data_IF_659578229925
#
_entry.id   IF_659578229925
#
_cell.length_a   1.000
_cell.length_b   1.000
_cell.length_c   1.000
_cell.angle_alpha   90.00
_cell.angle_beta   90.00
_cell.angle_gamma   90.00
#
_symmetry.space_group_name_H-M   'P 1'
#
loop_
_entity.id
_entity.type
_entity.pdbx_description
1 polymer ?
#
# COMPACT_ATOMS: atom_id res chain seq x y z
N UNK A 1 -10.60 13.32 13.01
CA UNK A 1 -11.15 14.24 12.20
C UNK A 1 -11.36 16.06 12.34
N UNK A 2 -10.45 16.72 12.89
CA UNK A 2 -10.24 17.70 13.07
C UNK A 2 -9.56 18.51 11.57
N UNK A 3 -8.99 17.66 10.88
CA UNK A 3 -7.73 18.26 9.56
C UNK A 3 -8.32 18.86 9.01
N UNK A 4 -9.65 18.48 8.57
CA UNK A 4 -10.25 18.71 7.24
C UNK A 4 -11.28 19.84 7.28
N UNK A 5 -11.00 20.87 8.04
CA UNK A 5 -11.85 22.13 8.75
C UNK A 5 -11.87 23.40 7.44
N UNK A 6 -11.08 23.37 6.67
CA UNK A 6 -10.57 24.48 5.71
C UNK A 6 -10.99 23.78 4.42
N UNK A 7 -11.55 22.45 4.08
CA UNK A 7 -11.86 21.96 2.56
C UNK A 7 -13.09 22.66 2.84
N UNK A 8 -13.58 23.05 1.51
CA UNK A 8 -14.40 23.55 1.03
C UNK A 8 -14.92 23.68 -0.69
N UNK A 9 -16.30 23.15 -0.72
CA UNK A 9 -17.01 23.01 -2.25
C UNK A 9 -16.54 24.49 -3.05
N UNK A 10 -15.87 23.78 -4.49
CA UNK A 10 -15.39 24.65 -5.07
C UNK A 10 -13.66 25.58 -4.98
N UNK A 11 -13.24 25.14 -4.27
CA UNK A 11 -11.91 25.30 -3.86
C UNK A 11 -11.17 24.77 -5.10
N UNK A 12 -9.70 25.73 -5.10
CA UNK A 12 -9.17 25.57 -6.85
C UNK A 12 -7.96 25.01 -6.62
N UNK A 13 -7.73 24.01 -7.06
CA UNK A 13 -6.16 23.33 -6.85
C UNK A 13 -5.66 23.20 -8.33
N UNK A 14 -4.27 22.57 -8.43
CA UNK A 14 -3.11 22.20 -9.51
C UNK A 14 -3.02 20.78 -9.39
N UNK A 15 -3.44 20.32 -10.22
CA UNK A 15 -3.50 18.41 -10.11
C UNK A 15 -3.03 18.24 -11.28
N UNK A 16 -2.60 16.82 -11.10
CA UNK A 16 -1.78 16.11 -12.34
C UNK A 16 -2.88 15.73 -13.19
N UNK A 17 -2.37 16.28 -15.01
CA UNK A 17 -3.12 16.16 -15.89
C UNK A 17 -2.62 14.52 -16.69
N UNK A 18 -3.67 13.71 -16.36
CA UNK A 18 -3.42 12.34 -16.92
C UNK A 18 -3.83 12.34 -18.01
N UNK A 19 -4.45 13.36 -18.78
CA UNK A 19 -4.97 13.32 -20.28
C UNK A 19 -3.74 13.04 -21.36
N UNK A 20 -2.61 13.62 -21.10
CA UNK A 20 -1.15 13.34 -21.37
C UNK A 20 -0.30 11.99 -21.33
N UNK A 21 -0.27 10.90 -22.00
CA UNK A 21 -0.06 9.64 -21.80
C UNK A 21 1.63 10.39 -21.02
N UNK A 22 1.81 9.61 -19.89
CA UNK A 22 3.54 10.28 -19.79
C UNK A 22 3.79 8.78 -18.86
N UNK A 23 3.98 7.76 -19.77
CA UNK A 23 4.88 6.16 -19.04
C UNK A 23 5.91 7.20 -18.27
N UNK A 24 6.17 6.92 -17.15
CA UNK A 24 7.38 6.85 -16.06
C UNK A 24 8.25 7.60 -16.19
N UNK A 25 8.28 8.91 -15.89
CA UNK A 25 9.54 10.00 -15.57
C UNK A 25 8.10 11.15 -15.19
N UNK A 26 8.82 11.69 -13.81
CA UNK A 26 8.17 12.92 -13.42
C UNK A 26 8.66 13.72 -14.06
N UNK A 27 9.71 14.21 -14.68
CA UNK A 27 9.83 15.37 -15.57
C UNK A 27 8.88 15.65 -16.47
N UNK A 28 8.13 14.91 -16.72
CA UNK A 28 7.05 14.94 -17.84
C UNK A 28 5.69 15.04 -17.19
N UNK A 29 5.03 14.54 -15.95
CA UNK A 29 4.19 14.83 -15.35
C UNK A 29 3.75 16.24 -15.81
N UNK A 30 2.62 16.63 -15.96
CA UNK A 30 2.12 17.96 -16.91
C UNK A 30 0.98 18.02 -15.09
N UNK A 31 0.47 19.22 -15.05
CA UNK A 31 -0.88 19.38 -14.43
C UNK A 31 -1.70 20.62 -14.67
N UNK A 32 -2.65 20.51 -14.56
CA UNK A 32 -4.04 21.62 -14.85
C UNK A 32 -5.01 22.04 -13.81
N UNK A 33 -5.73 22.86 -13.84
CA UNK A 33 -6.58 23.54 -12.41
C UNK A 33 -8.25 22.50 -12.06
N UNK A 34 -8.02 21.93 -11.94
CA UNK A 34 -9.56 21.44 -11.12
C UNK A 34 -10.54 22.28 -9.87
N UNK A 35 -11.58 21.96 -9.99
CA UNK A 35 -12.90 22.82 -8.61
C UNK A 35 -12.88 21.35 -8.07
N UNK A 36 -13.16 21.51 -6.84
CA UNK A 36 -13.51 20.51 -5.55
C UNK A 36 -15.52 20.75 -5.78
N UNK A 37 -15.93 19.47 -6.12
CA UNK A 37 -17.32 19.10 -6.75
C UNK A 37 -17.65 18.68 -5.27
N UNK A 38 -16.86 17.51 -4.74
CA UNK A 38 -17.57 17.06 -3.33
C UNK A 38 -16.10 16.48 -2.98
N UNK A 39 -16.75 16.48 -1.50
CA UNK A 39 -15.06 15.26 -0.99
C UNK A 39 -16.05 14.24 0.11
N UNK A 40 -14.93 13.35 0.58
CA UNK A 40 -15.90 12.64 1.64
C UNK A 40 -14.24 11.93 2.35
N UNK A 41 -14.00 12.50 3.45
CA UNK A 41 -12.47 12.45 4.16
C UNK A 41 -11.72 12.92 3.31
N UNK A 42 -10.37 11.56 3.06
CA UNK A 42 -9.62 12.06 2.63
C UNK A 42 -9.60 11.96 0.73
N UNK A 43 -10.80 11.94 0.23
CA UNK A 43 -11.12 11.61 -0.90
C UNK A 43 -12.07 12.90 -1.39
N UNK A 44 -11.67 14.04 -2.60
CA UNK A 44 -12.01 14.78 -3.26
C UNK A 44 -12.38 14.45 -4.80
N UNK A 45 -13.57 14.46 -5.19
CA UNK A 45 -14.72 14.64 -6.97
C UNK A 45 -13.70 16.52 -6.78
N UNK A 46 -13.22 16.02 -8.16
CA UNK A 46 -12.35 17.02 -8.95
C UNK A 46 -12.77 16.87 -10.50
N UNK A 47 -12.95 18.41 -10.82
CA UNK A 47 -13.48 18.68 -12.20
C UNK A 47 -12.47 19.12 -12.71
N UNK A 48 -11.64 19.47 -14.15
CA UNK A 48 -11.04 20.24 -14.35
C UNK A 48 -11.75 21.23 -14.68
N UNK A 49 -11.24 22.94 -14.79
CA UNK A 49 -11.39 23.94 -14.97
C UNK A 49 -11.65 23.59 -16.57
N UNK A 50 -12.50 24.09 -17.47
CA UNK A 50 -13.10 24.18 -18.61
C UNK A 50 -14.07 22.96 -19.14
N UNK A 51 -14.39 21.83 -18.53
CA UNK A 51 -15.60 21.03 -18.22
C UNK A 51 -16.31 21.94 -17.71
N UNK A 52 -18.06 21.46 -18.27
CA UNK A 52 -19.11 21.88 -17.61
C UNK A 52 -20.08 20.64 -16.81
N UNK A 53 -21.10 20.64 -16.17
CA UNK A 53 -21.81 19.88 -15.40
C UNK A 53 -22.21 18.79 -16.27
N UNK A 54 -22.28 18.79 -17.41
CA UNK A 54 -22.90 17.41 -18.15
C UNK A 54 -21.81 17.17 -19.09
N UNK A 55 -20.64 17.19 -18.81
CA UNK A 55 -19.59 16.58 -19.20
C UNK A 55 -19.19 15.35 -18.36
N UNK A 56 -19.73 15.11 -17.61
CA UNK A 56 -19.39 13.82 -16.79
C UNK A 56 -17.83 13.59 -16.60
N UNK A 57 -17.18 14.81 -16.48
CA UNK A 57 -16.05 14.66 -16.77
C UNK A 57 -15.34 14.63 -14.76
N UNK A 58 -16.20 14.30 -14.06
CA UNK A 58 -15.42 14.37 -12.35
C UNK A 58 -15.36 12.96 -12.17
N UNK A 59 -13.78 13.83 -11.38
CA UNK A 59 -12.84 12.13 -11.02
C UNK A 59 -12.38 12.15 -9.82
N UNK A 60 -12.38 11.32 -8.83
CA UNK A 60 -11.99 11.11 -7.60
C UNK A 60 -10.34 11.08 -7.31
N UNK A 61 -9.46 11.99 -6.22
CA UNK A 61 -8.77 11.92 -6.06
C UNK A 61 -8.55 12.27 -4.74
N UNK A 62 -6.98 11.91 -3.97
CA UNK A 62 -7.03 11.50 -2.49
C UNK A 62 -5.91 12.67 -2.49
N UNK A 63 -6.45 13.35 -1.37
CA UNK A 63 -5.46 14.90 -0.82
C UNK A 63 -4.28 14.32 -0.22
N UNK A 64 -3.74 13.20 0.29
CA UNK A 64 -2.59 12.39 0.51
C UNK A 64 -1.60 12.11 -0.24
N UNK A 65 -2.41 12.03 -1.71
CA UNK A 65 -0.85 12.03 -2.49
C UNK A 65 -0.75 13.35 -3.05
N UNK A 66 0.68 13.51 -2.96
CA UNK A 66 1.92 14.44 -3.83
C UNK A 66 1.24 15.04 -5.29
N UNK A 67 0.31 14.91 -5.88
CA UNK A 67 -0.03 15.65 -6.78
C UNK A 67 -0.87 16.43 -7.29
N UNK A 68 -1.02 16.83 -6.06
CA UNK A 68 -2.18 17.78 -6.24
C UNK A 68 -1.91 19.27 -5.13
N UNK A 69 -1.73 20.20 -5.17
CA UNK A 69 -1.43 21.22 -4.96
C UNK A 69 -1.91 22.30 -4.81
N UNK A 70 -1.97 23.79 -4.09
CA UNK A 70 -2.18 24.94 -4.36
C UNK A 70 -2.19 25.30 -5.34
N UNK A 71 -2.81 26.55 -5.82
CA UNK A 71 -3.16 27.01 -6.97
C UNK A 71 -1.82 28.38 -6.86
N UNK A 72 -0.81 27.99 -8.14
CA UNK A 72 0.25 28.97 -7.55
C UNK A 72 1.46 27.76 -7.61
N UNK A 73 1.49 26.65 -7.31
CA UNK A 73 2.55 25.75 -7.33
C UNK A 73 3.36 25.45 -8.27
N UNK A 74 2.45 25.24 -9.25
CA UNK A 74 3.61 25.11 -11.04
C UNK A 74 4.20 26.42 -11.38
N UNK A 75 3.82 27.61 -10.97
CA UNK A 75 4.28 29.15 -11.26
C UNK A 75 5.75 29.02 -10.39
N UNK A 76 6.15 28.49 -8.98
CA UNK A 76 6.18 29.13 -8.29
C UNK A 76 7.81 28.09 -8.83
N UNK A 77 7.37 26.36 -9.26
CA UNK A 77 8.36 25.71 -9.46
C UNK A 77 8.89 25.85 -11.01
N UNK A 78 8.41 27.08 -11.83
CA UNK A 78 8.70 27.03 -13.22
C UNK A 78 8.20 26.09 -14.12
N UNK A 79 6.62 25.29 -13.85
CA UNK A 79 6.11 24.53 -14.45
C UNK A 79 5.10 24.87 -15.01
N UNK A 80 4.72 24.99 -15.97
CA UNK A 80 3.61 25.56 -16.89
C UNK A 80 2.24 24.63 -17.13
N UNK A 81 1.29 25.10 -16.56
CA UNK A 81 -0.10 24.47 -16.76
C UNK A 81 -0.79 24.19 -17.91
N UNK A 82 -1.17 23.11 -18.27
CA UNK A 82 -1.20 22.06 -19.60
C UNK A 82 -2.53 21.52 -19.75
N UNK A 83 -3.25 22.69 -20.23
CA UNK A 83 -4.55 21.94 -20.46
C UNK A 83 -5.14 20.68 -20.71
N UNK A 84 -6.03 20.05 -20.44
CA UNK A 84 -6.10 18.49 -21.27
C UNK A 84 -6.59 18.89 -22.50
N UNK A 85 -6.74 17.84 -23.70
CA UNK A 85 -6.44 17.63 -25.27
C UNK A 85 -8.16 18.45 -25.27
N UNK A 86 -8.82 18.06 -24.24
CA UNK A 86 -10.75 18.27 -24.84
C UNK A 86 -10.68 19.37 -24.39
N UNK A 87 -9.94 19.91 -23.53
CA UNK A 87 -9.81 21.64 -23.08
C UNK A 87 -9.31 22.39 -23.92
N UNK A 88 -8.39 21.92 -24.34
CA UNK A 88 -7.42 22.88 -25.33
C UNK A 88 -8.28 23.51 -26.38
N UNK A 89 -9.06 22.51 -27.17
CA UNK A 89 -10.00 22.57 -28.67
C UNK A 89 -11.28 23.77 -27.92
N UNK A 90 -11.71 23.84 -26.59
CA UNK A 90 -12.77 24.43 -26.39
C UNK A 90 -12.62 26.07 -26.34
N UNK A 91 -11.13 26.35 -25.61
CA UNK A 91 -10.62 27.51 -25.21
C UNK A 91 -9.55 27.69 -25.39
N UNK A 92 -9.76 29.15 -26.34
CA UNK A 92 -9.02 29.84 -27.35
C UNK A 92 -7.86 29.88 -26.36
N UNK A 93 -8.33 30.85 -25.86
CA UNK A 93 -7.82 31.75 -24.58
C UNK A 93 -7.52 31.19 -23.15
N UNK A 94 -7.02 30.51 -22.67
CA UNK A 94 -7.24 29.69 -21.68
C UNK A 94 -6.17 30.93 -20.45
N UNK A 95 -5.42 31.45 -21.04
CA UNK A 95 -5.12 32.43 -20.01
C UNK A 95 -5.43 33.34 -19.55
N UNK A 96 -6.37 34.18 -19.97
CA UNK A 96 -7.58 34.88 -19.73
C UNK A 96 -8.79 34.13 -19.02
N UNK A 97 -8.49 33.44 -19.41
CA UNK A 97 -9.67 32.38 -18.54
C UNK A 97 -10.05 31.69 -17.49
N UNK A 98 -8.02 31.17 -17.23
CA UNK A 98 -7.57 30.92 -16.11
C UNK A 98 -8.13 32.41 -14.73
N UNK A 99 -7.30 33.43 -15.32
CA UNK A 99 -7.34 34.72 -14.79
C UNK A 99 -8.87 34.56 -14.42
N UNK A 100 -10.33 34.91 -14.86
CA UNK A 100 -11.09 34.81 -14.38
C UNK A 100 -11.53 34.04 -13.68
N UNK A 101 -11.18 32.73 -13.64
CA UNK A 101 -11.78 31.80 -12.97
C UNK A 101 -11.15 31.78 -11.81
N UNK A 102 -9.64 32.06 -11.38
CA UNK A 102 -8.59 31.75 -9.94
C UNK A 102 -8.82 33.20 -9.67
N UNK A 103 -9.07 34.55 -10.01
CA UNK A 103 -9.21 35.58 -9.07
C UNK A 103 -10.34 35.46 -8.22
N UNK A 104 -9.63 35.82 -6.82
CA UNK A 104 -10.65 35.27 -5.39
C UNK A 104 -11.17 34.39 -5.25
N UNK A 105 -10.65 33.21 -6.35
CA UNK A 105 -10.65 31.88 -5.55
C UNK A 105 -10.38 31.15 -4.30
N UNK A 106 -11.01 30.46 -3.98
CA UNK A 106 -9.96 30.12 -2.40
C UNK A 106 -9.32 28.91 -3.31
N UNK A 107 -8.10 28.15 -2.69
CA UNK A 107 -7.61 27.00 -2.88
C UNK A 107 -7.09 26.53 -1.06
N UNK A 108 -6.01 25.41 -1.41
CA UNK A 108 -5.55 25.21 -0.06
C UNK A 108 -4.70 25.88 0.34
N UNK A 109 -4.43 25.54 1.33
CA UNK A 109 -2.86 26.10 2.40
C UNK A 109 -2.25 24.91 1.90
N UNK A 110 -0.80 25.40 1.29
CA UNK A 110 0.48 24.65 1.50
C UNK A 110 0.21 23.54 2.80
N UNK A 111 0.43 24.09 3.92
CA UNK A 111 0.50 23.99 5.03
C UNK A 111 -0.37 22.68 5.50
N UNK A 112 -1.25 23.13 5.03
CA UNK A 112 -2.92 22.25 5.26
C UNK A 112 -2.70 20.70 4.29
N UNK A 113 -2.19 21.24 2.90
CA UNK A 113 -1.87 20.11 2.33
C UNK A 113 -0.24 18.58 2.74
N UNK A 114 0.22 19.58 3.00
CA UNK A 114 1.47 18.93 3.60
C UNK A 114 1.19 17.89 4.74
N UNK A 115 0.26 19.23 5.91
CA UNK A 115 0.16 17.66 6.69
C UNK A 115 -0.84 16.59 6.45
N UNK A 116 -1.92 16.82 5.57
CA UNK A 116 -2.74 16.04 4.98
C UNK A 116 -1.35 14.74 4.16
N UNK A 117 -0.37 14.80 3.20
CA UNK A 117 0.37 14.30 2.81
C UNK A 117 1.20 13.45 3.98
N UNK A 118 1.13 13.79 4.97
CA UNK A 118 2.32 13.18 6.23
C UNK A 118 1.21 11.95 6.19
N UNK A 119 -0.52 11.80 6.08
CA UNK A 119 -0.85 10.68 6.57
C UNK A 119 -0.78 9.98 5.74
N UNK A 120 -0.55 8.46 5.72
CA UNK A 120 0.02 7.38 5.38
C UNK A 120 -1.79 7.09 4.32
N UNK A 121 -1.22 6.51 3.15
CA UNK A 121 -2.18 6.15 2.15
C UNK A 121 -1.33 5.02 0.95
N UNK A 122 -2.34 4.10 0.83
CA UNK A 122 -2.57 3.28 0.14
C UNK A 122 -1.71 3.84 -1.47
N UNK A 123 -0.44 3.60 -1.73
CA UNK A 123 0.64 3.60 -2.84
C UNK A 123 0.67 2.69 -4.15
N UNK A 124 0.02 1.59 -3.64
CA UNK A 124 0.56 0.62 -4.66
C UNK A 124 -0.17 0.49 -5.69
N UNK A 125 0.37 -0.01 -6.48
CA UNK A 125 -0.65 0.11 -8.15
C UNK A 125 -0.62 -1.41 -9.04
N UNK A 126 -1.74 -1.96 -9.49
CA UNK A 126 -1.46 -3.03 -9.86
C UNK A 126 -0.43 -3.17 -10.66
N UNK A 127 0.05 -4.51 -10.82
CA UNK A 127 1.45 -5.10 -11.43
C UNK A 127 2.63 -5.16 -10.57
N UNK A 128 2.21 -4.43 -9.44
CA UNK A 128 3.84 -4.09 -8.98
C UNK A 128 3.86 -5.62 -7.89
N UNK A 129 5.01 -6.29 -7.58
CA UNK A 129 5.55 -7.18 -6.53
C UNK A 129 6.07 -6.85 -5.36
N UNK A 130 5.43 -7.94 -4.75
CA UNK A 130 5.60 -8.40 -3.18
C UNK A 130 5.96 -9.86 -2.88
N UNK A 131 6.25 -9.90 -1.62
CA UNK A 131 6.50 -11.29 -0.90
C UNK A 131 5.57 -11.32 -0.12
N UNK A 132 4.80 -12.50 -0.26
CA UNK A 132 4.16 -12.68 0.81
C UNK A 132 3.72 -14.08 1.32
N UNK A 133 3.55 -14.12 2.62
CA UNK A 133 3.54 -15.57 3.23
C UNK A 133 2.58 -16.84 2.55
N UNK A 134 2.79 -18.28 2.11
CA UNK A 134 2.05 -18.85 1.29
C UNK A 134 0.56 -19.77 2.30
N UNK A 135 -0.58 -19.04 2.09
CA UNK A 135 -1.40 -19.03 2.65
C UNK A 135 -2.18 -20.24 2.70
N UNK A 136 -1.59 -21.24 1.84
CA UNK A 136 -1.97 -22.85 1.46
C UNK A 136 -1.13 -23.57 2.07
N UNK A 137 0.39 -23.02 2.19
CA UNK A 137 1.67 -23.60 2.67
C UNK A 137 1.76 -23.38 4.45
N UNK A 138 0.89 -23.28 5.12
CA UNK A 138 0.20 -22.94 5.94
C UNK A 138 1.30 -21.57 6.79
N UNK A 139 1.40 -21.23 5.91
CA UNK A 139 1.75 -19.35 6.40
C UNK A 139 3.87 -19.76 6.62
N UNK A 140 4.10 -20.96 6.23
CA UNK A 140 5.82 -21.16 6.43
C UNK A 140 6.34 -20.60 5.65
N UNK A 141 6.40 -20.69 4.81
CA UNK A 141 7.54 -20.05 3.32
C UNK A 141 6.37 -18.69 2.92
N UNK A 142 7.63 -17.72 2.35
CA UNK A 142 7.59 -16.55 1.45
C UNK A 142 7.23 -16.93 0.09
N UNK A 143 6.60 -16.08 -1.11
CA UNK A 143 6.30 -16.15 -2.26
C UNK A 143 5.85 -15.03 -2.99
N UNK A 144 6.55 -14.89 -3.95
CA UNK A 144 6.44 -13.65 -4.68
C UNK A 144 4.71 -13.42 -5.39
N UNK A 145 4.23 -12.72 -5.48
CA UNK A 145 3.19 -12.06 -5.27
C UNK A 145 3.02 -11.03 -6.64
N UNK A 146 1.71 -10.75 -7.38
CA UNK A 146 1.59 -9.58 -8.28
C UNK A 146 0.37 -8.94 -7.42
N UNK A 147 0.13 -7.70 -7.67
CA UNK A 147 -1.02 -6.87 -7.02
C UNK A 147 -1.73 -6.87 -8.45
N UNK A 148 -3.20 -7.53 -8.55
CA UNK A 148 -3.66 -7.87 -9.92
C UNK A 148 -5.20 -6.72 -9.83
N UNK A 149 -5.20 -6.48 -8.42
CA UNK A 149 -6.24 -4.89 -8.22
C UNK A 149 -6.42 -4.15 -7.08
N UNK A 150 -6.51 -3.26 -6.67
CA UNK A 150 -6.30 -2.64 -6.24
C UNK A 150 -7.88 -1.50 -5.57
N UNK A 151 -8.15 -1.31 -4.56
CA UNK A 151 -9.60 -1.42 -4.61
C UNK A 151 -9.68 -0.60 -3.00
N UNK A 152 -9.87 0.98 -3.21
CA UNK A 152 -9.62 1.79 -1.64
C UNK A 152 -8.21 1.41 -1.25
N UNK A 153 -7.96 1.07 0.21
CA UNK A 153 -7.13 0.51 1.06
C UNK A 153 -6.45 -1.33 0.91
N UNK A 154 -7.18 -1.52 -0.07
CA UNK A 154 -6.98 -3.51 -0.21
C UNK A 154 -6.78 -3.90 -1.43
N UNK A 155 -5.83 -4.62 -1.59
CA UNK A 155 -4.76 -5.10 -2.68
C UNK A 155 -5.36 -6.49 -2.87
N UNK A 156 -5.59 -6.78 -4.04
CA UNK A 156 -5.78 -8.24 -4.51
C UNK A 156 -4.83 -9.04 -4.87
N UNK A 157 -4.12 -9.75 -4.40
CA UNK A 157 -2.94 -10.57 -4.45
C UNK A 157 -2.87 -11.59 -5.16
N UNK A 158 -1.75 -12.14 -6.47
CA UNK A 158 -2.14 -13.24 -7.20
C UNK A 158 -0.50 -14.19 -6.84
N UNK A 159 -0.34 -15.04 -6.26
CA UNK A 159 1.00 -16.17 -6.27
C UNK A 159 1.55 -15.89 -8.07
N UNK A 160 2.35 -15.53 -8.16
CA UNK A 160 3.20 -15.60 -9.19
C UNK A 160 3.87 -17.03 -9.61
N UNK A 161 3.49 -17.99 -10.84
CA UNK A 161 4.12 -19.36 -10.71
C UNK A 161 3.22 -20.43 -10.97
N UNK A 162 2.04 -20.09 -10.32
CA UNK A 162 0.48 -20.66 -10.70
C UNK A 162 0.04 -20.45 -11.99
N UNK A 163 -0.74 -21.50 -12.52
CA UNK A 163 -1.39 -21.05 -13.64
C UNK A 163 -2.79 -20.83 -13.77
N UNK A 164 -2.74 -19.66 -14.23
CA UNK A 164 -3.90 -19.06 -14.20
C UNK A 164 -5.42 -19.63 -14.06
N UNK A 165 -5.83 -20.73 -14.70
CA UNK A 165 -6.72 -21.43 -13.98
C UNK A 165 -6.83 -21.86 -12.62
N UNK A 166 -6.00 -21.99 -12.11
CA UNK A 166 -5.55 -22.47 -10.70
C UNK A 166 -5.18 -21.88 -9.59
N UNK A 167 -4.64 -20.31 -9.86
CA UNK A 167 -4.09 -19.17 -9.16
C UNK A 167 -5.48 -18.81 -8.49
N UNK A 168 -5.33 -19.17 -7.37
CA UNK A 168 -6.60 -17.84 -6.15
C UNK A 168 -5.93 -16.56 -5.56
N UNK A 169 -6.64 -15.67 -6.12
CA UNK A 169 -6.05 -14.73 -5.57
C UNK A 169 -6.86 -14.23 -4.14
N UNK A 170 -6.30 -13.33 -3.45
CA UNK A 170 -6.10 -12.98 -1.79
C UNK A 170 -6.34 -11.93 -1.93
N UNK A 171 -7.27 -11.07 -0.72
CA UNK A 171 -7.15 -10.08 -0.28
C UNK A 171 -6.37 -9.60 0.53
N UNK A 172 -5.53 -8.44 0.79
CA UNK A 172 -5.09 -8.03 2.16
C UNK A 172 -5.11 -6.67 2.18
N UNK A 173 -4.58 -5.67 3.41
CA UNK A 173 -5.04 -4.38 3.01
C UNK A 173 -3.13 -3.70 3.19
N UNK A 174 -3.44 -3.06 2.49
CA UNK A 174 -1.74 -2.48 1.77
C UNK A 174 -0.50 -2.01 2.98
N UNK A 175 -1.37 -2.07 4.14
CA UNK A 175 -0.80 -1.85 5.59
C UNK A 175 -0.57 -2.98 6.34
N UNK A 176 -0.67 -4.13 5.82
CA UNK A 176 -0.47 -5.49 6.27
C UNK A 176 0.83 -5.74 6.52
N UNK A 177 1.20 -6.13 7.68
CA UNK A 177 2.81 -6.81 8.17
C UNK A 177 3.34 -7.81 7.52
N UNK A 178 2.30 -8.85 6.70
CA UNK A 178 2.67 -10.05 5.67
C UNK A 178 2.75 -9.72 4.85
N UNK A 179 2.64 -8.41 4.36
CA UNK A 179 3.21 -8.48 2.71
C UNK A 179 4.09 -7.16 2.96
N UNK A 180 5.43 -8.02 1.96
CA UNK A 180 6.50 -7.08 2.16
C UNK A 180 7.52 -6.69 0.47
N UNK A 181 8.66 -6.07 0.77
CA UNK A 181 9.43 -5.80 -0.54
C UNK A 181 10.10 -7.13 -0.98
N UNK A 182 10.01 -7.18 -2.00
CA UNK A 182 10.98 -7.86 -2.52
C UNK A 182 12.70 -8.11 -2.49
N UNK A 183 13.19 -8.97 -2.26
CA UNK A 183 14.06 -9.42 -1.59
C UNK A 183 14.15 -9.20 0.06
N UNK A 184 12.90 -9.18 0.65
CA UNK A 184 12.89 -9.37 2.17
C UNK A 184 13.63 -10.36 2.94
N UNK A 185 12.37 -11.57 2.25
CA UNK A 185 12.56 -12.78 2.39
C UNK A 185 14.14 -13.05 2.66
N UNK A 186 15.40 -12.81 1.52
CA UNK A 186 17.06 -13.12 2.07
C UNK A 186 17.12 -11.89 2.85
N UNK A 187 17.27 -10.89 2.98
CA UNK A 187 17.48 -9.67 3.78
C UNK A 187 17.56 -10.42 5.61
N UNK A 188 15.74 -10.77 5.65
CA UNK A 188 15.58 -11.34 6.92
C UNK A 188 16.08 -12.91 7.32
N UNK A 189 16.62 -13.34 6.64
CA UNK A 189 16.69 -14.98 6.46
C UNK A 189 15.57 -16.00 6.29
N UNK A 190 14.29 -15.04 5.72
CA UNK A 190 13.61 -16.11 5.34
C UNK A 190 13.45 -17.14 4.31
N UNK A 191 12.93 -18.68 3.97
CA UNK A 191 12.84 -18.74 2.61
C UNK A 191 11.68 -18.26 1.80
N UNK A 192 12.31 -18.00 0.36
CA UNK A 192 11.67 -17.81 -0.76
C UNK A 192 11.23 -19.24 -1.50
N UNK A 193 10.19 -19.79 -1.29
CA UNK A 193 9.47 -20.90 -2.16
C UNK A 193 8.49 -20.52 -3.36
N UNK A 194 8.47 -21.93 -4.15
CA UNK A 194 7.14 -21.70 -5.36
C UNK A 194 6.07 -21.94 -4.54
N UNK A 195 4.84 -21.46 -4.71
CA UNK A 195 3.33 -21.81 -4.29
C UNK A 195 3.16 -23.08 -4.14
N UNK A 196 2.44 -23.46 -3.14
CA UNK A 196 1.50 -24.53 -3.41
C UNK A 196 0.64 -24.79 -4.82
N UNK A 197 0.60 -25.40 -5.53
CA UNK A 197 0.17 -26.19 -6.73
C UNK A 197 1.37 -25.63 -8.02
N UNK A 198 2.24 -25.35 -7.67
CA UNK A 198 3.47 -24.89 -8.77
C UNK A 198 3.80 -26.60 -9.35
N UNK A 199 4.08 -27.12 -10.20
CA UNK A 199 3.86 -28.37 -10.78
C UNK A 199 5.03 -28.65 -11.41
N UNK A 200 6.37 -28.04 -11.69
CA UNK A 200 7.64 -27.88 -11.99
C UNK A 200 8.67 -27.75 -11.21
N UNK A 201 9.91 -28.29 -11.95
CA UNK A 201 11.33 -27.99 -10.56
C UNK A 201 11.28 -26.95 -9.69
N UNK A 202 12.19 -26.73 -9.05
CA UNK A 202 12.29 -25.60 -7.84
C UNK A 202 13.31 -24.73 -8.92
N UNK A 203 14.32 -25.61 -9.70
CA UNK A 203 15.06 -24.65 -10.87
C UNK A 203 14.11 -23.98 -11.87
N UNK A 204 13.24 -24.34 -12.39
CA UNK A 204 12.17 -23.63 -13.45
C UNK A 204 11.84 -22.19 -12.84
N UNK A 205 10.82 -23.38 -11.51
CA UNK A 205 10.46 -21.84 -11.01
C UNK A 205 11.67 -21.12 -10.76
N UNK A 206 13.08 -20.80 -10.36
CA UNK A 206 14.11 -19.90 -9.71
C UNK A 206 14.05 -19.38 -11.49
N UNK A 207 14.27 -19.95 -12.33
CA UNK A 207 14.14 -19.27 -13.83
C UNK A 207 13.14 -18.71 -14.15
N UNK A 208 11.63 -19.03 -13.06
CA UNK A 208 10.21 -18.06 -13.79
C UNK A 208 10.88 -16.95 -12.82
N UNK A 209 10.69 -16.88 -11.75
CA UNK A 209 11.24 -15.49 -11.31
C UNK A 209 11.98 -14.54 -10.94
N UNK A 210 13.65 -15.16 -11.66
CA UNK A 210 14.20 -14.65 -11.70
C UNK A 210 13.62 -13.39 -13.38
N UNK A 211 13.23 -14.22 -14.50
CA UNK A 211 12.85 -13.40 -15.56
C UNK A 211 11.77 -12.08 -15.02
N UNK A 212 10.80 -13.01 -13.79
CA UNK A 212 9.60 -11.87 -13.73
C UNK A 212 10.01 -11.08 -12.97
N UNK A 213 10.91 -10.61 -12.15
CA UNK A 213 11.01 -9.97 -11.20
C UNK A 213 11.92 -8.98 -11.87
N UNK A 214 12.90 -9.24 -13.24
CA UNK A 214 13.68 -8.86 -14.09
C UNK A 214 13.07 -7.62 -15.12
N UNK A 215 11.63 -7.40 -14.67
CA UNK A 215 10.62 -6.40 -15.27
C UNK A 215 10.70 -4.99 -14.72
N UNK A 216 11.55 -5.01 -13.54
CA UNK A 216 11.29 -4.14 -12.72
C UNK A 216 10.00 -3.46 -11.86
N UNK A 217 9.25 -4.36 -11.74
CA UNK A 217 8.25 -4.12 -11.17
C UNK A 217 8.05 -4.08 -10.03
N UNK A 218 8.78 -4.35 -9.18
CA UNK A 218 8.78 -4.46 -7.50
C UNK A 218 8.28 -3.13 -7.03
N UNK A 219 7.52 -3.47 -5.63
CA UNK A 219 6.65 -2.26 -5.41
C UNK A 219 7.83 -1.00 -4.56
N UNK A 220 7.93 -0.26 -4.11
CA UNK A 220 9.05 0.38 -3.59
C UNK A 220 9.06 0.40 -2.11
N UNK A 221 10.09 0.07 -1.00
CA UNK A 221 10.23 -0.05 -0.25
C UNK A 221 9.31 0.56 0.87
N UNK A 222 9.38 2.01 0.51
CA UNK A 222 8.94 3.15 1.34
C UNK A 222 6.96 2.95 1.28
N UNK A 223 6.68 1.85 0.33
CA UNK A 223 5.11 2.21 0.53
C UNK A 223 4.82 1.03 1.46
N UNK A 224 5.60 0.17 1.94
CA UNK A 224 4.86 -0.68 3.15
C UNK A 224 5.05 -0.12 4.48
N UNK A 225 4.74 -1.02 5.68
CA UNK A 225 4.72 -0.53 6.89
C UNK A 225 6.01 -0.82 7.11
N UNK A 226 6.62 0.17 8.47
CA UNK A 226 8.25 -0.13 8.87
C UNK A 226 8.09 -1.63 9.23
N UNK A 227 7.53 -2.04 10.13
CA UNK A 227 7.64 -3.23 10.86
C UNK A 227 7.61 -4.39 9.59
N UNK A 228 7.30 -4.26 8.52
CA UNK A 228 7.36 -4.73 7.16
C UNK A 228 8.62 -4.96 6.33
N UNK A 229 9.53 -3.86 5.95
CA UNK A 229 10.77 -3.59 5.63
C UNK A 229 12.21 -4.24 6.10
N UNK A 230 11.86 -5.04 7.55
CA UNK A 230 13.00 -5.25 8.32
C UNK A 230 14.18 -3.77 8.72
N UNK A 231 13.37 -2.57 8.52
CA UNK A 231 14.28 -1.45 8.70
C UNK A 231 13.86 -1.28 10.52
N UNK A 232 12.55 -2.06 10.94
CA UNK A 232 12.04 -1.44 12.27
C UNK A 232 13.11 -1.71 13.51
N UNK A 233 13.27 -0.98 14.64
CA UNK A 233 13.42 -1.09 15.27
C UNK A 233 13.22 -1.71 16.13
N UNK A 234 13.40 -2.51 17.43
CA UNK A 234 13.06 -3.53 18.37
C UNK A 234 14.03 -3.33 19.27
N UNK A 235 12.90 -3.32 20.48
CA UNK A 235 13.95 -3.38 22.35
C UNK A 235 14.01 -4.72 22.93
N UNK A 236 13.52 -5.80 21.95
CA UNK A 236 13.56 -7.10 22.52
C UNK A 236 14.10 -8.16 21.29
N UNK A 237 15.26 -9.29 21.93
CA UNK A 237 15.09 -10.49 21.35
C UNK A 237 14.98 -11.27 21.60
N UNK A 238 13.52 -11.72 20.85
CA UNK A 238 12.83 -13.08 21.27
C UNK A 238 14.43 -14.29 20.89
N UNK A 239 14.76 -15.12 21.90
CA UNK A 239 15.04 -16.56 22.12
C UNK A 239 14.34 -17.69 21.53
N UNK A 240 15.57 -18.20 20.69
CA UNK A 240 14.45 -20.08 20.69
C UNK A 240 14.08 -20.59 21.94
N UNK A 241 12.91 -21.28 22.36
CA UNK A 241 12.31 -21.70 23.43
C UNK A 241 11.69 -20.62 23.98
N UNK A 242 11.60 -19.35 23.84
CA UNK A 242 10.70 -18.76 24.89
C UNK A 242 9.47 -19.15 24.10
N UNK A 243 8.67 -18.53 25.49
CA UNK A 243 7.32 -19.17 25.32
C UNK A 243 6.25 -17.42 25.45
N UNK A 244 5.01 -17.70 24.86
CA UNK A 244 4.25 -16.63 24.52
C UNK A 244 3.01 -16.77 24.12
N UNK A 245 2.10 -15.69 24.02
CA UNK A 245 0.84 -15.87 23.98
C UNK A 245 0.36 -15.11 22.62
N UNK A 246 -0.03 -15.58 22.03
CA UNK A 246 -0.45 -14.95 20.66
C UNK A 246 -1.83 -15.40 19.65
N UNK A 247 -2.29 -14.30 18.85
CA UNK A 247 -3.55 -14.39 17.65
C UNK A 247 -3.07 -15.74 16.97
N UNK A 248 -3.91 -16.71 16.55
CA UNK A 248 -3.49 -17.96 15.49
C UNK A 248 -3.91 -17.71 14.35
N UNK A 249 -3.24 -17.72 13.55
CA UNK A 249 -3.11 -16.74 12.03
C UNK A 249 -4.07 -17.76 10.92
N UNK A 250 -4.72 -19.12 11.80
CA UNK A 250 -5.13 -19.80 11.12
C UNK A 250 -7.02 -19.42 11.68
N UNK A 251 -6.92 -19.06 12.93
CA UNK A 251 -7.93 -19.01 13.79
C UNK A 251 -8.01 -17.93 14.47
N UNK A 252 -8.16 -17.11 13.48
CA UNK A 252 -7.84 -15.10 14.47
C UNK A 252 -8.72 -14.94 15.33
N UNK A 253 -9.70 -16.12 15.83
CA UNK A 253 -10.76 -15.55 17.34
C UNK A 253 -10.03 -16.71 18.09
N UNK A 254 -8.89 -16.97 17.85
CA UNK A 254 -8.57 -17.75 19.11
C UNK A 254 -6.80 -16.71 19.45
N UNK A 255 -6.67 -17.26 21.35
CA UNK A 255 -5.62 -17.20 21.34
C UNK A 255 -4.81 -18.15 21.52
N UNK A 256 -3.75 -18.04 21.28
CA UNK A 256 -2.77 -19.65 21.69
C UNK A 256 -1.73 -19.74 22.12
N UNK A 257 -1.26 -19.99 22.39
CA UNK A 257 0.91 -20.36 23.88
C UNK A 257 1.35 -20.87 22.09
N UNK A 258 2.46 -19.97 22.33
CA UNK A 258 3.56 -20.05 21.10
C UNK A 258 4.64 -19.98 21.50
N UNK A 259 5.73 -20.48 20.81
CA UNK A 259 7.09 -21.12 20.78
C UNK A 259 7.84 -20.56 19.94
N UNK A 260 9.15 -19.74 20.58
CA UNK A 260 9.46 -19.63 19.40
C UNK A 260 10.41 -20.45 18.71
N UNK A 261 11.03 -21.12 17.30
CA UNK A 261 11.44 -22.17 17.04
C UNK A 261 12.74 -21.89 16.06
N UNK A 262 12.52 -20.56 15.93
CA UNK A 262 13.78 -19.93 15.05
C UNK A 262 14.11 -18.37 14.99
N UNK A 263 15.03 -18.31 15.38
CA UNK A 263 15.31 -16.25 15.77
C UNK A 263 16.11 -16.05 13.79
N UNK A 264 15.15 -14.93 13.03
CA UNK A 264 15.63 -14.46 12.08
C UNK A 264 16.39 -13.14 12.54
N UNK A 265 16.63 -12.75 11.37
CA UNK A 265 17.04 -10.86 11.48
C UNK A 265 16.32 -10.03 11.34
N UNK A 266 16.68 -9.03 12.09
CA UNK A 266 15.67 -7.48 12.16
C UNK A 266 14.43 -7.55 12.99
N UNK A 267 14.82 -8.45 14.36
CA UNK A 267 13.52 -8.83 15.06
C UNK A 267 12.41 -9.64 14.81
N UNK A 268 12.64 -10.46 13.70
CA UNK A 268 11.50 -11.28 13.03
C UNK A 268 11.88 -12.63 13.66
N UNK A 269 11.12 -13.42 13.88
CA UNK A 269 11.31 -15.19 14.32
C UNK A 269 10.36 -15.64 14.03
N UNK A 270 10.34 -16.94 13.51
CA UNK A 270 9.58 -17.91 13.38
C UNK A 270 9.09 -18.27 14.77
N UNK A 271 7.90 -18.74 14.98
CA UNK A 271 7.24 -19.51 16.20
C UNK A 271 5.88 -20.61 15.63
N UNK A 272 5.88 -21.79 16.31
CA UNK A 272 4.75 -22.92 16.22
C UNK A 272 3.67 -22.34 17.53
N UNK A 273 2.62 -22.95 16.87
CA UNK A 273 1.60 -23.39 17.98
C UNK A 273 2.04 -24.57 18.46
N UNK A 274 2.21 -24.73 19.97
CA UNK A 274 2.15 -25.45 20.50
C UNK A 274 0.83 -26.60 20.79
N UNK A 275 1.90 -27.90 19.81
CA UNK A 275 0.84 -29.47 19.66
C UNK A 275 0.20 -29.11 17.93
N UNK A 276 1.05 -27.93 17.06
CA UNK A 276 0.54 -28.33 15.87
C UNK A 276 1.67 -28.03 15.04
N UNK A 277 1.77 -28.55 13.68
CA UNK A 277 2.89 -28.69 12.85
C UNK A 277 2.99 -27.10 12.00
N UNK A 278 2.22 -26.54 12.37
CA UNK A 278 2.42 -24.97 11.98
C UNK A 278 3.10 -24.10 12.22
N UNK A 279 3.97 -23.08 11.51
CA UNK A 279 5.29 -22.28 11.95
C UNK A 279 4.85 -20.99 11.36
N UNK A 280 5.00 -19.78 11.59
CA UNK A 280 4.08 -18.62 11.30
C UNK A 280 5.56 -17.75 11.51
N UNK A 281 5.76 -16.69 10.81
CA UNK A 281 6.77 -15.78 10.68
C UNK A 281 6.40 -14.67 12.00
N UNK A 282 6.70 -13.95 12.53
CA UNK A 282 6.55 -12.68 13.56
C UNK A 282 7.68 -11.53 13.87
N UNK A 283 7.56 -10.03 13.74
CA UNK A 283 8.23 -9.53 14.02
C UNK A 283 7.64 -9.02 15.34
N UNK A 284 9.10 -8.36 16.41
CA UNK A 284 9.26 -8.63 17.42
C UNK A 284 7.98 -7.00 18.10
N UNK A 285 7.51 -6.64 17.10
CA UNK A 285 6.60 -5.14 17.28
C UNK A 285 5.23 -5.78 17.17
N UNK A 286 5.01 -6.51 16.57
CA UNK A 286 3.65 -7.31 16.36
C UNK A 286 3.08 -6.96 17.67
N UNK A 287 1.47 -6.29 16.95
CA UNK A 287 0.59 -6.46 17.89
C UNK A 287 -0.44 -7.38 18.48
N UNK A 288 -0.12 -8.72 17.50
CA UNK A 288 -1.14 -9.98 17.97
C UNK A 288 0.11 -10.85 18.71
N UNK A 289 0.90 -10.18 19.31
CA UNK A 289 1.93 -11.60 20.33
C UNK A 289 1.61 -10.66 21.48
N UNK A 290 1.51 -11.52 22.71
CA UNK A 290 1.21 -10.91 23.98
C UNK A 290 2.43 -11.40 25.27
N UNK A 291 2.76 -10.77 26.34
CA UNK A 291 3.43 -11.86 27.24
C UNK A 291 2.95 -12.78 27.68
N UNK A 292 2.87 -13.88 28.74
CA UNK A 292 2.36 -15.15 29.33
C UNK A 292 1.61 -14.46 30.39
N UNK A 293 0.63 -15.05 30.22
CA UNK A 293 -0.26 -14.69 31.10
C UNK A 293 -1.23 -13.52 30.98
N UNK A 294 -0.82 -12.74 29.56
CA UNK A 294 -2.01 -11.52 29.14
C UNK A 294 -3.61 -12.33 29.24
N UNK A 295 -3.66 -13.13 28.48
CA UNK A 295 -5.21 -13.51 28.58
C UNK A 295 -5.82 -14.22 29.66
N UNK A 296 -4.99 -14.36 30.88
CA UNK A 296 -5.36 -14.44 32.38
C UNK A 296 -5.83 -12.84 32.83
N UNK A 297 -4.93 -12.02 32.70
CA UNK A 297 -4.36 -10.80 33.20
C UNK A 297 -6.09 -9.58 32.74
N UNK A 298 -6.79 -10.39 31.42
CA UNK A 298 -7.85 -9.45 30.99
C UNK A 298 -8.99 -10.48 30.85
N UNK A 299 -9.35 -11.12 31.89
CA UNK A 299 -10.40 -12.71 31.36
C UNK A 299 -10.24 -13.08 30.13
N UNK A 300 -9.44 -13.32 28.92
CA UNK A 300 -9.82 -14.20 27.60
C UNK A 300 -9.23 -15.08 27.89
N UNK A 301 -10.34 -15.97 26.82
CA UNK A 301 -10.09 -17.49 27.00
C UNK A 301 -8.69 -18.35 26.43
N UNK A 302 -7.68 -18.60 27.10
CA UNK A 302 -6.46 -18.89 25.99
C UNK A 302 -6.65 -20.65 25.84
N UNK A 303 -6.60 -20.56 24.52
CA UNK A 303 -6.77 -22.11 23.62
C UNK A 303 -5.78 -22.82 24.11
N UNK A 304 -5.67 -23.75 24.84
CA UNK A 304 -4.63 -25.05 25.45
C UNK A 304 -4.28 -25.69 24.58
N UNK A 305 -3.01 -26.00 24.73
CA UNK A 305 -2.34 -26.89 23.69
C UNK A 305 -2.85 -28.44 23.60
N UNK A 306 -3.28 -28.96 22.08
CA UNK A 306 -3.90 -29.79 22.18
C UNK A 306 -3.35 -31.11 22.35
#
# INVERSE_FOLDING_TARGET
>A
MSCLKDVHIGMKVEVINNGVESFNNSENTTFWVASVIKFKHFKTLLRYEGYDEGDNADFWFDLRCRDIHPVGWCARINKPLIPPQEIKTRINDWQEYLFQRLSGAKTFSAEFLQKVQEIPHNRFKVGMKVEVADRKNLYSVMCVATVVDVVGDRLRLRYDGLDPEVAEDFWCHYYSTDIHPVGWSSLVGHQLRPPIGWKNSISEWNKLIEKILAQDRDAPQEIFSEDATGSAQGPYAFEVGMKFEGINPYVPNQICVLTVIKELKYNYFIAGIDSQAAYFCFHANSRNIFPPGWCEAYGIELTPPR
#
